data_IF_524185964402
#
_entry.id   IF_524185964402
#
_cell.length_a   1.000
_cell.length_b   1.000
_cell.length_c   1.000
_cell.angle_alpha   90.00
_cell.angle_beta   90.00
_cell.angle_gamma   90.00
#
_symmetry.space_group_name_H-M   'P 1'
#
loop_
_entity.id
_entity.type
_entity.pdbx_description
1 polymer ?
#
# COMPACT_ATOMS: atom_id res chain seq x y z
N UNK A 1 -60.03 11.21 25.75
CA UNK A 1 -59.05 10.69 25.14
C UNK A 1 -57.65 11.43 24.68
N UNK A 2 -56.77 11.40 26.09
CA UNK A 2 -55.84 10.29 25.83
C UNK A 2 -54.97 10.61 23.94
N UNK A 3 -54.21 11.46 24.42
CA UNK A 3 -52.37 10.74 24.03
C UNK A 3 -51.37 11.34 24.72
N UNK A 4 -50.95 10.27 25.81
CA UNK A 4 -49.70 11.22 26.60
C UNK A 4 -48.38 11.21 25.87
N UNK A 5 -47.94 12.32 24.85
CA UNK A 5 -46.68 11.60 23.99
C UNK A 5 -44.81 11.25 24.81
N UNK A 6 -45.28 10.52 25.06
CA UNK A 6 -43.75 10.10 25.67
C UNK A 6 -43.01 10.30 24.57
N UNK A 7 -41.89 11.36 24.57
CA UNK A 7 -41.29 11.95 23.68
C UNK A 7 -39.96 11.25 24.54
N UNK A 8 -39.68 9.64 24.26
CA UNK A 8 -38.80 9.24 24.86
C UNK A 8 -37.05 9.28 23.72
N UNK A 9 -36.30 10.68 24.32
CA UNK A 9 -35.62 10.80 23.58
C UNK A 9 -34.18 9.86 23.83
N UNK A 10 -34.01 8.98 22.72
CA UNK A 10 -33.24 7.68 22.71
C UNK A 10 -31.58 8.32 22.39
N UNK A 11 -31.15 8.67 23.55
CA UNK A 11 -29.86 8.77 23.35
C UNK A 11 -29.21 7.39 22.65
N UNK A 12 -29.07 7.43 21.79
CA UNK A 12 -28.18 6.62 21.20
C UNK A 12 -26.57 7.48 21.06
N UNK A 13 -25.63 7.18 22.19
CA UNK A 13 -24.30 7.05 21.91
C UNK A 13 -23.64 6.20 21.33
N UNK A 14 -23.52 6.67 20.11
CA UNK A 14 -22.92 5.71 18.65
C UNK A 14 -21.82 6.47 19.10
N UNK A 15 -21.10 5.80 19.93
CA UNK A 15 -19.71 5.33 20.14
C UNK A 15 -18.91 4.72 18.84
N UNK A 16 -19.24 5.41 17.55
CA UNK A 16 -17.95 4.70 16.60
C UNK A 16 -16.90 4.20 17.43
N UNK A 17 -15.93 3.41 17.49
CA UNK A 17 -14.83 3.18 17.93
C UNK A 17 -14.32 4.11 16.94
N UNK A 18 -13.40 5.58 17.29
CA UNK A 18 -12.28 5.92 17.19
C UNK A 18 -11.01 5.68 16.68
N UNK A 19 -11.17 4.38 15.45
CA UNK A 19 -9.65 4.12 14.87
C UNK A 19 -8.98 5.01 15.28
N UNK A 20 -7.76 5.33 16.05
CA UNK A 20 -6.95 6.30 16.82
C UNK A 20 -5.94 5.18 15.36
N UNK A 21 -5.63 5.84 14.44
CA UNK A 21 -4.89 5.63 13.25
C UNK A 21 -3.48 5.74 14.66
N UNK A 22 -2.46 5.49 14.71
CA UNK A 22 -1.34 5.68 15.85
C UNK A 22 -0.24 6.76 14.89
N UNK A 23 -0.38 7.34 15.65
CA UNK A 23 0.43 8.48 15.02
C UNK A 23 2.29 8.33 15.39
N UNK A 24 2.32 7.00 15.04
CA UNK A 24 3.58 6.53 15.02
C UNK A 24 3.85 6.44 13.83
N UNK A 25 5.54 6.85 12.91
CA UNK A 25 5.78 6.92 12.17
C UNK A 25 6.59 4.63 11.91
N UNK A 26 5.85 4.54 11.46
CA UNK A 26 6.39 2.74 11.07
C UNK A 26 7.94 2.65 11.19
N UNK A 27 8.11 1.57 11.67
CA UNK A 27 10.11 0.68 11.59
C UNK A 27 10.03 0.45 10.47
N UNK A 28 10.66 1.14 9.49
CA UNK A 28 11.08 0.42 8.26
C UNK A 28 12.27 0.00 7.90
N UNK A 29 12.74 -1.59 8.08
CA UNK A 29 13.95 -2.05 7.49
C UNK A 29 13.84 -1.93 6.46
N UNK A 30 14.95 -1.12 5.67
CA UNK A 30 15.75 -0.71 4.15
C UNK A 30 16.55 -1.87 3.51
N UNK A 31 15.98 -2.59 2.38
CA UNK A 31 17.14 -3.45 2.03
C UNK A 31 17.15 -2.79 0.40
N UNK A 32 18.49 -2.67 0.14
CA UNK A 32 18.59 -2.04 -1.38
C UNK A 32 18.44 -3.05 -1.96
N UNK A 33 17.73 -2.70 -3.05
CA UNK A 33 17.24 -3.60 -4.38
C UNK A 33 18.57 -4.28 -5.05
N UNK A 34 18.89 -5.82 -5.50
CA UNK A 34 20.30 -5.83 -5.90
C UNK A 34 19.23 -7.22 -6.83
N UNK A 35 20.61 -7.44 -7.86
CA UNK A 35 19.71 -8.72 -8.55
C UNK A 35 19.35 -10.06 -7.39
N UNK A 36 19.68 -10.11 -6.88
CA UNK A 36 19.59 -11.46 -5.44
C UNK A 36 19.52 -10.73 -4.59
N UNK A 37 18.24 -9.95 -3.92
CA UNK A 37 17.76 -9.30 -2.88
C UNK A 37 17.59 -10.50 -2.28
N UNK A 38 18.42 -10.84 -1.03
CA UNK A 38 18.15 -11.85 -0.05
C UNK A 38 17.42 -10.74 1.67
N UNK A 39 16.77 -11.08 1.83
CA UNK A 39 16.29 -10.43 2.64
C UNK A 39 16.45 -11.05 4.21
N UNK A 40 17.63 -10.43 5.17
CA UNK A 40 18.05 -11.80 6.08
C UNK A 40 16.93 -12.07 6.82
N UNK A 41 17.54 -13.40 7.61
CA UNK A 41 16.62 -14.52 8.12
C UNK A 41 15.69 -13.21 9.32
N UNK A 42 16.59 -12.57 10.23
CA UNK A 42 15.46 -11.60 11.42
C UNK A 42 14.65 -11.19 11.40
N UNK A 43 14.65 -11.02 9.59
CA UNK A 43 13.58 -10.06 8.85
C UNK A 43 12.64 -11.12 7.93
N UNK A 44 12.75 -12.46 7.70
CA UNK A 44 11.75 -13.22 6.77
C UNK A 44 10.04 -12.90 7.29
N UNK A 45 9.93 -13.18 8.64
CA UNK A 45 8.75 -12.74 9.25
C UNK A 45 7.89 -12.03 9.36
N UNK A 46 8.72 -9.95 8.79
CA UNK A 46 8.00 -9.08 8.94
C UNK A 46 7.23 -9.24 7.91
N UNK A 47 5.87 -8.24 7.38
CA UNK A 47 5.61 -8.22 6.05
C UNK A 47 6.68 -7.00 5.17
N UNK A 48 6.62 -7.30 3.94
CA UNK A 48 7.56 -7.02 2.93
C UNK A 48 6.92 -6.27 1.56
N UNK A 49 7.49 -5.03 1.13
CA UNK A 49 6.83 -4.49 0.13
C UNK A 49 8.07 -4.05 -0.78
N UNK A 50 7.98 -3.30 -2.12
CA UNK A 50 8.94 -2.92 -2.37
C UNK A 50 8.56 -1.38 -2.55
N UNK A 51 9.80 -0.20 -2.23
CA UNK A 51 9.57 1.00 -1.90
C UNK A 51 10.24 1.08 -3.46
N UNK A 52 9.94 2.82 -3.93
CA UNK A 52 10.66 2.75 -5.13
C UNK A 52 11.67 3.90 -4.83
N UNK A 53 11.89 4.75 -3.57
CA UNK A 53 12.85 5.47 -3.44
C UNK A 53 13.49 5.18 -2.08
N UNK A 54 14.34 6.07 -1.38
CA UNK A 54 14.82 5.19 -0.22
C UNK A 54 14.31 6.24 0.61
N UNK A 55 14.16 5.95 2.30
CA UNK A 55 12.87 6.29 3.45
C UNK A 55 12.20 7.63 3.23
N UNK A 56 13.30 8.35 3.10
CA UNK A 56 13.68 10.00 3.10
C UNK A 56 13.17 10.42 2.21
N UNK A 57 13.05 9.62 1.22
CA UNK A 57 12.70 10.63 -0.66
C UNK A 57 11.37 10.12 -0.88
N UNK A 58 10.64 10.65 -1.99
CA UNK A 58 9.37 10.32 -2.37
C UNK A 58 9.78 10.36 -3.73
N UNK A 59 8.93 9.63 -4.86
CA UNK A 59 8.98 9.84 -6.01
C UNK A 59 8.20 11.30 -7.21
N UNK A 60 8.80 11.94 -7.76
CA UNK A 60 8.79 13.29 -8.60
C UNK A 60 8.92 12.53 -10.10
N UNK A 61 7.75 12.75 -10.72
CA UNK A 61 7.47 12.11 -12.17
C UNK A 61 8.15 13.30 -12.84
N UNK A 62 9.44 12.91 -13.52
CA UNK A 62 10.35 13.37 -14.06
C UNK A 62 11.60 13.42 -13.35
N UNK A 63 11.44 13.94 -12.14
CA UNK A 63 12.81 14.64 -11.22
C UNK A 63 13.19 12.87 -11.01
N UNK A 64 12.38 12.01 -10.56
CA UNK A 64 12.83 10.97 -9.66
C UNK A 64 12.62 10.97 -8.23
N UNK A 65 13.82 10.10 -7.41
CA UNK A 65 13.18 10.47 -5.87
C UNK A 65 14.46 11.31 -5.68
N UNK A 66 13.46 12.57 -4.67
CA UNK A 66 13.85 13.74 -4.42
C UNK A 66 13.84 13.86 -2.90
N UNK A 67 14.83 14.35 -1.86
CA UNK A 67 14.53 14.37 -0.43
C UNK A 67 13.15 15.03 -0.33
N UNK A 68 12.72 14.33 0.69
CA UNK A 68 11.19 15.34 0.97
C UNK A 68 11.36 16.27 1.56
N UNK A 69 11.56 18.05 0.75
CA UNK A 69 11.38 19.11 1.82
C UNK A 69 10.12 19.50 2.48
N UNK A 70 8.79 18.84 2.36
CA UNK A 70 7.52 19.28 3.11
C UNK A 70 7.46 18.46 4.64
N UNK A 71 7.56 18.67 5.88
CA UNK A 71 7.17 18.85 7.22
C UNK A 71 6.55 18.72 7.57
N UNK A 72 5.21 18.21 6.57
CA UNK A 72 3.39 17.39 6.79
C UNK A 72 3.46 16.31 5.50
N UNK A 73 4.67 15.54 5.93
CA UNK A 73 4.67 13.99 4.82
C UNK A 73 3.91 13.12 5.25
N UNK A 74 2.89 12.85 4.33
CA UNK A 74 2.31 11.39 4.95
C UNK A 74 3.77 10.17 4.64
N UNK A 75 3.84 10.17 5.87
CA UNK A 75 4.49 8.44 5.92
C UNK A 75 4.37 7.34 5.07
N UNK A 76 5.20 6.90 4.46
CA UNK A 76 5.00 5.85 3.85
C UNK A 76 4.81 4.70 4.61
N UNK A 77 3.10 4.25 4.57
CA UNK A 77 2.29 3.17 5.43
C UNK A 77 1.81 2.16 4.49
N UNK A 78 2.33 1.45 3.59
CA UNK A 78 1.57 0.93 2.91
C UNK A 78 0.41 -0.49 3.31
N UNK A 79 -0.97 -0.57 3.00
CA UNK A 79 -1.50 -1.30 3.79
C UNK A 79 -1.83 -2.58 3.14
N UNK A 80 -1.57 -3.59 3.94
CA UNK A 80 -1.13 -4.69 3.63
C UNK A 80 -2.67 -5.67 3.96
N UNK A 81 -2.54 -6.61 3.12
CA UNK A 81 -4.38 -7.29 3.04
C UNK A 81 -3.50 -9.09 3.65
N UNK A 82 -4.08 -9.87 4.29
CA UNK A 82 -4.07 -11.20 4.60
C UNK A 82 -5.38 -11.85 4.10
N UNK A 83 -4.42 -12.95 3.15
CA UNK A 83 -5.60 -13.88 2.64
C UNK A 83 -5.76 -15.22 3.81
N UNK A 84 -6.28 -16.04 4.41
CA UNK A 84 -6.97 -16.35 4.91
C UNK A 84 -6.31 -17.52 4.25
N UNK A 85 -6.75 -19.07 5.17
CA UNK A 85 -6.57 -20.64 4.08
C UNK A 85 -8.19 -20.77 3.53
N UNK A 86 -8.95 -19.66 4.29
CA UNK A 86 -10.71 -19.86 3.70
C UNK A 86 -10.63 -19.58 2.15
N UNK A 87 -9.80 -18.54 1.75
CA UNK A 87 -10.69 -17.93 0.57
C UNK A 87 -10.26 -16.13 0.79
N UNK A 88 -10.63 -16.23 2.08
CA UNK A 88 -11.22 -14.42 2.34
C UNK A 88 -10.11 -13.47 2.74
N UNK A 89 -10.03 -12.66 1.64
CA UNK A 89 -9.17 -10.87 2.30
C UNK A 89 -9.95 -10.58 3.59
N UNK A 90 -8.77 -10.57 4.24
CA UNK A 90 -9.09 -9.79 5.56
C UNK A 90 -9.03 -8.59 5.36
N UNK A 91 -9.60 -7.29 5.88
CA UNK A 91 -9.63 -5.95 5.87
C UNK A 91 -8.12 -5.28 5.80
N UNK A 92 -7.95 -4.61 5.11
CA UNK A 92 -6.42 -4.07 4.97
C UNK A 92 -5.49 -3.60 6.34
N UNK A 93 -4.28 -3.85 6.60
CA UNK A 93 -4.02 -2.90 7.72
C UNK A 93 -2.55 -2.64 7.39
N UNK A 94 -2.81 -1.74 8.33
CA UNK A 94 -1.26 -0.78 8.60
C UNK A 94 0.08 -1.82 9.83
N UNK A 95 0.80 -1.69 9.27
CA UNK A 95 1.79 -2.55 9.84
C UNK A 95 2.83 -1.53 10.74
N UNK A 96 3.18 -1.68 11.99
CA UNK A 96 3.92 -0.50 12.61
C UNK A 96 5.60 -0.96 12.36
N UNK A 97 5.91 -2.08 11.50
CA UNK A 97 7.30 -2.33 11.76
C UNK A 97 7.17 -3.55 10.13
N UNK A 98 7.77 -3.02 9.24
CA UNK A 98 8.43 -3.76 7.76
C UNK A 98 9.24 -3.80 7.34
N UNK A 99 9.53 -4.78 6.22
CA UNK A 99 10.51 -4.57 5.24
C UNK A 99 10.26 -3.53 3.94
N UNK A 100 11.09 -2.85 3.50
CA UNK A 100 10.97 -2.35 2.09
C UNK A 100 12.18 -2.50 1.81
N UNK A 101 12.24 -3.43 0.29
CA UNK A 101 12.88 -3.32 -0.90
C UNK A 101 12.79 -2.14 -1.17
N UNK A 102 14.02 -1.44 -1.94
CA UNK A 102 14.60 -0.40 -2.19
C UNK A 102 15.47 -0.17 -3.42
N UNK A 103 14.01 0.75 -4.01
CA UNK A 103 15.11 0.46 -5.66
C UNK A 103 13.77 0.83 -6.73
N UNK A 104 14.11 1.50 -7.56
CA UNK A 104 13.04 1.53 -8.96
C UNK A 104 14.16 0.18 -9.76
N UNK A 105 12.75 -0.70 -9.77
CA UNK A 105 12.15 -1.90 -11.08
C UNK A 105 13.34 -1.95 -12.59
N UNK A 106 12.21 -0.83 -12.78
CA UNK A 106 12.33 -0.73 -14.34
C UNK A 106 12.20 1.21 -14.71
N UNK A 107 12.46 1.05 -16.06
CA UNK A 107 12.59 2.85 -16.51
C UNK A 107 10.80 2.95 -16.95
N UNK A 108 9.94 2.07 -17.95
CA UNK A 108 8.90 2.70 -17.87
C UNK A 108 8.29 1.78 -16.54
N UNK A 109 7.23 2.36 -16.35
CA UNK A 109 6.32 2.21 -15.29
C UNK A 109 4.80 3.13 -15.77
N UNK A 110 3.64 2.75 -14.97
CA UNK A 110 2.45 2.88 -15.02
C UNK A 110 1.83 2.94 -13.34
N UNK A 111 1.10 4.21 -12.83
CA UNK A 111 0.57 4.21 -11.54
C UNK A 111 -1.05 3.70 -11.63
N UNK A 112 -1.44 2.43 -11.02
CA UNK A 112 -2.47 2.05 -10.64
C UNK A 112 -3.21 3.13 -9.85
N UNK A 113 -4.24 3.44 -9.86
CA UNK A 113 -5.51 4.16 -10.06
C UNK A 113 -6.94 3.30 -9.55
N UNK A 114 -7.13 2.60 -8.86
CA UNK A 114 -8.11 1.78 -8.19
C UNK A 114 -9.28 2.56 -7.78
N UNK A 115 -9.63 3.94 -6.90
CA UNK A 115 -10.53 4.86 -7.40
C UNK A 115 -10.84 5.15 -8.32
N UNK A 116 -10.04 5.28 -9.84
CA UNK A 116 -10.67 5.79 -10.68
C UNK A 116 -11.00 4.55 -11.71
N UNK A 117 -10.71 3.13 -11.71
CA UNK A 117 -11.23 2.24 -12.39
C UNK A 117 -10.75 0.56 -11.86
N UNK A 118 -11.58 0.00 -11.87
CA UNK A 118 -11.78 -1.42 -11.39
C UNK A 118 -10.45 -2.45 -11.81
N UNK A 119 -9.97 -1.93 -12.97
CA UNK A 119 -9.03 -2.69 -13.75
C UNK A 119 -7.72 -2.37 -13.45
N UNK A 120 -7.39 -1.40 -12.17
CA UNK A 120 -6.38 -1.04 -11.70
C UNK A 120 -6.50 -1.75 -9.80
N UNK A 121 -7.22 -1.90 -9.61
CA UNK A 121 -7.87 -2.84 -8.64
C UNK A 121 -6.45 -4.19 -8.20
N UNK A 122 -5.55 -3.76 -7.06
CA UNK A 122 -4.70 -4.35 -6.33
C UNK A 122 -4.92 -4.90 -4.82
N UNK A 123 -4.02 -6.02 -4.56
CA UNK A 123 -4.00 -6.66 -3.03
C UNK A 123 -2.49 -6.53 -2.37
N UNK A 124 -1.89 -5.87 -1.94
CA UNK A 124 -0.59 -6.28 -1.94
C UNK A 124 -0.29 -7.48 -0.23
N UNK A 125 0.15 -8.51 -0.30
CA UNK A 125 0.15 -9.38 0.40
C UNK A 125 1.29 -8.87 1.35
N UNK A 126 1.09 -9.73 2.67
CA UNK A 126 2.03 -10.19 3.41
C UNK A 126 3.41 -10.34 2.87
N UNK A 127 3.97 -10.76 1.87
CA UNK A 127 5.09 -11.17 1.25
C UNK A 127 5.63 -10.60 0.27
N UNK A 128 4.89 -9.32 0.17
CA UNK A 128 5.10 -8.13 -1.01
C UNK A 128 4.73 -8.49 -2.52
N UNK A 129 4.29 -9.55 -2.34
CA UNK A 129 3.45 -9.55 -3.66
C UNK A 129 2.25 -9.42 -3.75
N UNK A 130 1.83 -8.30 -5.14
CA UNK A 130 1.07 -8.19 -5.05
C UNK A 130 -0.20 -8.47 -6.23
N UNK A 131 -1.45 -9.03 -5.86
CA UNK A 131 -2.29 -9.73 -5.93
C UNK A 131 -3.26 -8.34 -6.99
N UNK A 132 -3.36 -8.81 -8.63
CA UNK A 132 -3.81 -7.65 -9.28
C UNK A 132 -4.95 -8.29 -9.75
N UNK A 133 -6.41 -8.60 -9.86
CA UNK A 133 -6.94 -9.69 -10.75
C UNK A 133 -7.60 -8.94 -12.31
N UNK A 134 -7.43 -7.64 -12.35
CA UNK A 134 -8.12 -7.17 -13.55
C UNK A 134 -6.94 -6.38 -14.48
N UNK A 135 -5.56 -6.43 -14.28
CA UNK A 135 -4.07 -6.01 -14.78
C UNK A 135 -4.06 -6.74 -16.55
N UNK A 136 -4.21 -7.67 -16.18
CA UNK A 136 -3.48 -8.53 -17.05
C UNK A 136 -4.42 -9.00 -18.59
N UNK A 137 -3.55 -8.85 -19.67
CA UNK A 137 -4.76 -9.02 -21.10
C UNK A 137 -5.61 -9.90 -20.75
N UNK A 138 -7.22 -9.37 -21.37
CA UNK A 138 -8.39 -9.93 -20.71
C UNK A 138 -8.64 -10.12 -19.73
N UNK A 139 -8.38 -9.27 -18.45
CA UNK A 139 -9.18 -9.43 -17.11
C UNK A 139 -8.00 -10.58 -17.14
N UNK A 140 -7.39 -11.23 -17.33
CA UNK A 140 -6.37 -12.31 -16.46
C UNK A 140 -5.80 -11.63 -15.25
N UNK A 141 -5.55 -12.43 -13.76
CA UNK A 141 -5.41 -12.03 -12.76
C UNK A 141 -3.18 -12.38 -12.98
N UNK A 142 -2.81 -11.30 -11.81
CA UNK A 142 -1.86 -10.96 -12.00
C UNK A 142 -0.88 -11.15 -10.75
N UNK A 143 0.20 -11.56 -10.93
CA UNK A 143 0.92 -11.55 -8.85
C UNK A 143 2.25 -11.32 -9.78
N UNK A 144 2.42 -9.96 -9.43
CA UNK A 144 3.14 -8.76 -8.83
C UNK A 144 4.53 -9.32 -8.19
N UNK A 145 5.87 -9.93 -8.81
CA UNK A 145 6.69 -9.73 -8.05
C UNK A 145 7.41 -8.40 -7.21
N UNK A 146 7.72 -8.12 -5.80
CA UNK A 146 8.52 -6.84 -5.30
C UNK A 146 9.87 -6.69 -5.54
N UNK A 147 9.95 -5.39 -6.79
CA UNK A 147 11.12 -4.97 -6.85
C UNK A 147 11.73 -5.77 -8.28
N UNK A 148 10.83 -6.17 -8.63
CA UNK A 148 10.51 -6.92 -10.13
C UNK A 148 9.99 -6.26 -11.22
N UNK A 149 8.38 -6.34 -10.87
CA UNK A 149 7.42 -6.34 -11.55
C UNK A 149 6.72 -4.72 -10.89
N UNK A 150 7.03 -4.69 -9.72
CA UNK A 150 6.65 -3.01 -9.29
C UNK A 150 7.70 -2.52 -7.89
N UNK A 151 7.21 -1.05 -7.82
CA UNK A 151 7.60 -0.52 -6.91
C UNK A 151 5.99 0.05 -5.92
N UNK A 152 6.48 0.71 -4.76
CA UNK A 152 5.51 1.55 -3.78
C UNK A 152 6.05 3.19 -3.95
N UNK A 153 5.28 4.14 -3.94
CA UNK A 153 5.34 5.33 -3.43
C UNK A 153 4.51 6.06 -2.91
N UNK A 154 4.55 7.19 -1.84
CA UNK A 154 4.12 8.34 -1.52
C UNK A 154 4.56 9.33 -2.73
N UNK A 155 3.45 9.81 -3.29
CA UNK A 155 3.52 10.49 -4.38
C UNK A 155 2.92 12.08 -4.31
N UNK A 156 3.45 13.11 -4.12
CA UNK A 156 3.34 14.07 -3.77
C UNK A 156 1.95 14.43 -4.28
N UNK A 157 1.38 14.98 -3.77
CA UNK A 157 -0.13 16.08 -4.03
C UNK A 157 -1.47 14.58 -4.08
N UNK A 158 -1.02 13.26 -4.21
CA UNK A 158 -2.18 12.55 -4.03
C UNK A 158 -2.30 11.80 -1.95
N UNK A 159 -3.34 12.51 -1.78
CA UNK A 159 -3.94 12.22 -0.42
C UNK A 159 -3.66 10.92 0.38
N UNK A 160 -4.18 9.95 -0.82
CA UNK A 160 -4.92 8.14 -0.55
C UNK A 160 -3.93 7.75 -0.12
N UNK A 161 -3.05 7.63 0.41
CA UNK A 161 -1.42 7.32 0.84
C UNK A 161 -0.47 6.79 -0.40
N UNK A 162 0.24 5.70 -0.11
CA UNK A 162 1.24 5.41 -1.78
C UNK A 162 0.42 4.43 -2.54
N UNK A 163 1.43 4.87 -3.58
CA UNK A 163 0.80 4.28 -5.15
C UNK A 163 1.64 3.12 -5.20
N UNK A 164 1.05 2.65 -6.13
CA UNK A 164 1.93 1.06 -6.94
C UNK A 164 2.29 1.74 -8.33
N UNK A 165 3.26 1.89 -8.86
CA UNK A 165 3.76 1.53 -9.76
C UNK A 165 4.50 0.25 -10.78
N UNK A 166 3.58 -0.21 -11.49
CA UNK A 166 4.11 -1.18 -12.03
C UNK A 166 4.99 -1.28 -13.49
N UNK A 167 5.33 -2.27 -13.84
CA UNK A 167 6.58 -2.15 -14.67
C UNK A 167 5.73 -2.26 -16.09
N UNK A 168 5.91 -2.07 -17.14
CA UNK A 168 5.36 -2.59 -18.54
C UNK A 168 6.03 -3.97 -18.91
N UNK A 169 5.84 -4.70 -18.82
CA UNK A 169 6.45 -6.03 -19.85
C UNK A 169 6.67 -5.72 -21.01
N UNK A 170 8.27 -6.20 -20.82
CA UNK A 170 8.71 -5.89 -22.14
C UNK A 170 7.78 -6.67 -23.29
N UNK A 171 7.48 -5.93 -24.41
CA UNK A 171 7.04 -6.67 -25.75
C UNK A 171 5.33 -6.36 -25.31
N UNK A 172 4.69 -5.44 -24.61
CA UNK A 172 3.42 -5.05 -24.87
C UNK A 172 3.13 -3.91 -26.43
#
# INVERSE_FOLDING_TARGET
MHFIRICVLFVYLSAAPIVYASDMSPTIHAIPLQNDTLVPEEYRKLPSVAKCCPVNQVFVKKKGCLLSNDSSMMYFSPLFSEYTRTGVFTPREEFGEFVALVGIPCNERYMLLPERSDEDTYYLLLNGSIFAPNIGANHTPMMLMPGKDYCMEVVPRIPWGPRVFVCYPEGM
#
